data_IF_192277770244
#
_entry.id   IF_192277770244
#
_cell.length_a   1.000
_cell.length_b   1.000
_cell.length_c   1.000
_cell.angle_alpha   90.00
_cell.angle_beta   90.00
_cell.angle_gamma   90.00
#
_symmetry.space_group_name_H-M   'P 1'
#
loop_
_entity.id
_entity.type
_entity.pdbx_description
1 polymer ?
#
# COMPACT_ATOMS: atom_id res chain seq x y z
N UNK A 1 -13.32 -16.88 -26.10
CA UNK A 1 -11.76 -17.74 -25.72
C UNK A 1 -11.46 -16.28 -24.81
N UNK A 2 -10.96 -15.35 -25.53
CA UNK A 2 -10.56 -14.28 -24.29
C UNK A 2 -11.10 -13.93 -22.68
N UNK A 3 -12.53 -13.93 -23.15
CA UNK A 3 -13.12 -13.61 -21.29
C UNK A 3 -12.86 -15.29 -20.61
N UNK A 4 -12.51 -16.34 -21.62
CA UNK A 4 -12.41 -17.43 -20.99
C UNK A 4 -10.94 -17.43 -20.12
N UNK A 5 -9.42 -16.68 -20.95
CA UNK A 5 -8.37 -16.47 -20.58
C UNK A 5 -7.84 -15.51 -19.27
N UNK A 6 -9.17 -14.71 -18.44
CA UNK A 6 -9.52 -14.04 -17.90
C UNK A 6 -9.34 -15.24 -16.18
N UNK A 7 -9.64 -16.08 -16.11
CA UNK A 7 -9.44 -17.07 -15.36
C UNK A 7 -8.31 -17.69 -15.25
N UNK A 8 -7.88 -17.98 -16.57
CA UNK A 8 -6.72 -18.88 -16.27
C UNK A 8 -5.28 -18.39 -16.13
N UNK A 9 -4.96 -17.03 -15.91
CA UNK A 9 -3.14 -16.74 -15.58
C UNK A 9 -2.19 -16.96 -16.95
N UNK A 10 -3.19 -17.11 -18.27
CA UNK A 10 -2.42 -17.26 -19.16
C UNK A 10 -1.95 -15.67 -19.88
N UNK A 11 -1.33 -14.64 -19.56
CA UNK A 11 -1.60 -13.79 -20.15
C UNK A 11 -0.66 -13.59 -21.27
N UNK A 12 0.32 -13.95 -21.40
CA UNK A 12 1.23 -14.32 -22.57
C UNK A 12 0.36 -14.92 -23.89
N UNK A 13 -0.41 -15.58 -23.69
CA UNK A 13 -1.55 -16.13 -24.67
C UNK A 13 -2.02 -14.88 -25.16
N UNK A 14 -2.70 -13.99 -24.65
CA UNK A 14 -3.69 -13.09 -24.84
C UNK A 14 -2.91 -11.98 -25.58
N UNK A 15 -1.67 -11.90 -25.20
CA UNK A 15 -0.65 -10.85 -25.94
C UNK A 15 -0.26 -11.31 -27.17
N UNK A 16 -0.18 -12.81 -27.60
CA UNK A 16 -0.21 -13.44 -28.49
C UNK A 16 -1.44 -13.14 -29.51
N UNK A 17 -2.30 -13.73 -29.03
CA UNK A 17 -4.10 -13.27 -29.47
C UNK A 17 -4.13 -11.53 -30.03
N UNK A 18 -3.87 -10.65 -29.23
CA UNK A 18 -4.06 -9.51 -29.71
C UNK A 18 -2.86 -9.12 -30.68
N UNK A 19 -1.64 -9.59 -30.48
CA UNK A 19 -0.99 -9.00 -31.78
C UNK A 19 -1.32 -10.09 -33.30
N UNK A 20 -1.79 -11.24 -33.00
CA UNK A 20 -2.41 -12.41 -34.40
C UNK A 20 -3.58 -11.10 -34.59
N UNK A 21 -4.93 -10.86 -33.89
CA UNK A 21 -5.58 -9.48 -34.41
C UNK A 21 -5.60 -8.06 -34.76
N UNK A 22 -4.50 -7.97 -34.63
CA UNK A 22 -3.16 -6.70 -35.48
C UNK A 22 -3.23 -7.30 -36.58
N UNK A 23 -2.21 -8.32 -36.64
CA UNK A 23 -2.31 -8.90 -38.07
C UNK A 23 -3.26 -9.44 -38.90
N UNK A 24 -4.26 -9.56 -38.78
CA UNK A 24 -5.51 -9.55 -39.46
C UNK A 24 -6.20 -8.37 -39.15
N UNK A 25 -5.56 -7.10 -39.26
CA UNK A 25 -6.55 -6.01 -38.91
C UNK A 25 -8.13 -5.71 -38.39
N UNK A 26 -8.04 -6.78 -37.37
CA UNK A 26 -9.19 -7.13 -36.60
C UNK A 26 -9.12 -5.92 -35.12
N UNK A 27 -9.89 -5.19 -35.52
CA UNK A 27 -9.75 -3.84 -34.17
C UNK A 27 -10.24 -4.76 -32.63
N UNK A 28 -9.46 -5.01 -32.02
CA UNK A 28 -10.18 -5.65 -30.57
C UNK A 28 -11.10 -4.72 -29.70
N UNK A 29 -12.29 -5.18 -29.89
CA UNK A 29 -13.28 -4.51 -28.65
C UNK A 29 -13.00 -4.14 -27.61
N UNK A 30 -13.69 -3.86 -27.28
CA UNK A 30 -13.13 -2.93 -25.46
C UNK A 30 -13.55 -4.29 -24.67
N UNK A 31 -14.00 -5.16 -24.81
CA UNK A 31 -13.86 -6.31 -23.85
C UNK A 31 -12.80 -7.30 -24.45
N UNK A 32 -12.57 -7.07 -25.10
CA UNK A 32 -10.56 -7.73 -25.30
C UNK A 32 -9.77 -7.27 -24.71
N UNK A 33 -9.54 -5.76 -24.43
CA UNK A 33 -8.63 -5.18 -23.95
C UNK A 33 -9.04 -5.18 -22.64
N UNK A 34 -10.39 -4.86 -22.25
CA UNK A 34 -10.37 -5.09 -20.37
C UNK A 34 -9.62 -6.35 -20.13
N UNK A 35 -10.10 -7.56 -20.75
CA UNK A 35 -9.47 -8.87 -20.49
C UNK A 35 -8.16 -8.58 -20.19
N UNK A 36 -7.44 -8.08 -21.21
CA UNK A 36 -6.30 -7.90 -21.40
C UNK A 36 -5.47 -7.19 -20.48
N UNK A 37 -5.85 -6.04 -19.96
CA UNK A 37 -4.99 -5.40 -18.86
C UNK A 37 -5.77 -6.07 -17.62
N UNK A 38 -6.74 -6.20 -17.60
CA UNK A 38 -6.48 -7.49 -16.33
C UNK A 38 -5.80 -8.59 -16.32
N UNK A 39 -5.38 -9.72 -17.03
CA UNK A 39 -4.47 -10.27 -17.05
C UNK A 39 -3.26 -9.54 -16.74
N UNK A 40 -2.72 -8.62 -17.87
CA UNK A 40 -1.76 -7.67 -17.50
C UNK A 40 -1.46 -7.33 -16.15
N UNK A 41 -2.89 -6.62 -15.20
CA UNK A 41 -2.28 -6.42 -13.95
C UNK A 41 -2.05 -7.79 -13.06
N UNK A 42 -2.58 -9.05 -12.79
CA UNK A 42 -1.79 -10.26 -12.37
C UNK A 42 -0.62 -10.54 -12.16
N UNK A 43 0.19 -10.43 -13.28
CA UNK A 43 1.09 -10.61 -13.21
C UNK A 43 2.33 -9.33 -13.44
N UNK A 44 2.20 -8.14 -12.90
CA UNK A 44 2.70 -7.20 -12.87
C UNK A 44 3.64 -6.54 -14.35
N UNK A 45 3.04 -6.77 -15.09
CA UNK A 45 3.66 -6.57 -16.80
C UNK A 45 2.87 -5.03 -17.00
N UNK A 46 2.80 -3.99 -15.89
CA UNK A 46 2.62 -2.38 -16.17
C UNK A 46 3.00 -2.26 -17.71
N UNK A 47 3.96 -2.46 -18.61
CA UNK A 47 4.50 -1.56 -19.69
C UNK A 47 3.38 -1.98 -20.72
N UNK A 48 2.88 -3.64 -20.35
CA UNK A 48 2.22 -3.78 -21.84
C UNK A 48 0.58 -3.27 -21.44
N UNK A 49 0.16 -3.30 -20.21
CA UNK A 49 -1.40 -3.13 -19.83
C UNK A 49 -1.45 -1.43 -19.93
N UNK A 50 -0.07 -0.35 -19.79
CA UNK A 50 0.04 0.59 -20.20
C UNK A 50 0.22 1.34 -21.64
N UNK A 51 0.90 0.31 -22.78
CA UNK A 51 0.41 0.72 -24.31
C UNK A 51 -1.05 0.08 -24.46
N UNK A 52 -1.69 -0.91 -23.56
CA UNK A 52 -2.77 -1.61 -24.53
C UNK A 52 -3.53 -0.55 -23.84
N UNK A 53 -3.83 0.16 -22.60
CA UNK A 53 -4.82 1.32 -22.34
C UNK A 53 -4.53 2.82 -22.69
N UNK A 54 -3.16 2.73 -23.63
CA UNK A 54 -2.79 4.66 -24.08
C UNK A 54 -3.39 3.82 -25.75
N UNK A 55 -3.33 2.40 -26.14
CA UNK A 55 -3.98 2.08 -27.32
C UNK A 55 -5.19 2.33 -27.44
N UNK A 56 -6.18 2.27 -26.51
CA UNK A 56 -7.97 1.78 -25.83
C UNK A 56 -8.15 3.67 -25.92
N UNK A 57 -7.61 4.20 -25.53
CA UNK A 57 -7.73 5.99 -25.35
C UNK A 57 -7.66 6.61 -26.43
N UNK A 58 -6.02 6.29 -27.40
CA UNK A 58 -6.30 6.82 -28.84
C UNK A 58 -7.59 6.85 -29.65
N UNK A 59 -7.90 5.31 -29.48
CA UNK A 59 -9.22 4.66 -30.31
C UNK A 59 -10.08 5.47 -29.87
N UNK A 60 -10.66 6.18 -28.88
CA UNK A 60 -11.90 7.19 -28.05
C UNK A 60 -12.65 5.88 -27.43
N UNK A 61 -11.70 4.46 -27.21
CA UNK A 61 -12.93 3.94 -26.82
C UNK A 61 -13.25 4.24 -25.24
N UNK A 62 -14.55 4.07 -25.36
CA UNK A 62 -15.16 4.32 -23.89
C UNK A 62 -15.01 3.04 -22.51
N UNK A 63 -14.03 3.61 -22.17
CA UNK A 63 -13.35 2.65 -20.88
C UNK A 63 -13.95 2.95 -19.96
N UNK A 64 -14.31 1.02 -19.33
CA UNK A 64 -15.15 0.72 -17.89
C UNK A 64 -14.17 1.06 -16.94
N UNK A 65 -15.14 0.97 -15.47
CA UNK A 65 -14.45 1.26 -14.55
C UNK A 65 -13.47 0.03 -14.36
N UNK A 66 -13.63 -1.49 -14.57
CA UNK A 66 -13.01 -1.97 -14.92
C UNK A 66 -11.70 -2.16 -15.57
N UNK A 67 -11.59 -1.84 -16.36
CA UNK A 67 -10.43 -1.57 -17.66
C UNK A 67 -9.36 -0.27 -16.72
N UNK A 68 -10.07 0.82 -16.09
CA UNK A 68 -9.17 1.64 -15.60
C UNK A 68 -8.69 1.27 -14.33
N UNK A 69 -9.31 0.66 -13.55
CA UNK A 69 -9.30 -0.39 -12.07
C UNK A 69 -7.95 -1.19 -11.94
N UNK A 70 -7.94 -2.53 -13.52
CA UNK A 70 -6.85 -3.28 -13.36
C UNK A 70 -6.02 -2.16 -14.29
N UNK A 71 -6.43 -1.64 -14.63
CA UNK A 71 -4.85 -0.37 -15.39
C UNK A 71 -4.09 0.22 -14.21
N UNK A 72 -4.69 0.57 -12.96
CA UNK A 72 -4.25 1.41 -12.30
C UNK A 72 -3.55 0.43 -10.74
N UNK A 73 -3.87 -1.11 -10.79
CA UNK A 73 -3.70 -1.58 -10.20
C UNK A 73 -2.04 -2.86 -11.11
N UNK A 74 -2.39 -3.01 -12.36
CA UNK A 74 -1.26 -2.84 -13.23
C UNK A 74 -0.40 -2.37 -13.24
N UNK A 75 -0.18 -0.93 -13.05
CA UNK A 75 0.60 0.40 -12.94
C UNK A 75 1.35 0.54 -10.87
N UNK A 76 0.89 -0.70 -10.26
CA UNK A 76 1.47 -0.61 -8.89
C UNK A 76 2.78 -0.39 -8.49
N UNK A 77 3.89 -0.84 -9.54
CA UNK A 77 5.18 -0.20 -9.44
C UNK A 77 5.39 1.09 -9.56
N UNK A 78 4.57 1.95 -10.36
CA UNK A 78 5.00 2.86 -10.42
C UNK A 78 3.77 4.01 -10.40
N UNK A 79 4.18 4.93 -8.95
CA UNK A 79 2.95 5.76 -8.55
C UNK A 79 2.57 7.00 -9.26
N UNK A 80 3.27 7.06 -10.01
CA UNK A 80 3.17 8.41 -10.94
C UNK A 80 2.20 7.64 -12.33
N UNK A 81 2.47 6.80 -12.68
CA UNK A 81 1.52 6.25 -13.64
C UNK A 81 0.16 5.79 -13.45
N UNK A 82 0.28 5.36 -11.86
CA UNK A 82 -1.41 5.36 -11.49
C UNK A 82 -2.01 6.37 -10.95
N UNK A 83 -1.47 6.91 -10.62
CA UNK A 83 -1.84 8.70 -10.68
C UNK A 83 -2.26 8.84 -11.78
N UNK A 84 -1.65 9.34 -12.49
CA UNK A 84 -1.70 9.67 -14.01
C UNK A 84 -3.16 9.13 -14.79
N UNK A 85 -2.96 7.47 -14.63
CA UNK A 85 -4.54 6.75 -15.08
C UNK A 85 -5.94 7.37 -14.22
N UNK A 86 -5.84 7.22 -13.15
CA UNK A 86 -6.77 7.28 -11.73
C UNK A 86 -7.10 9.05 -12.44
N UNK A 87 -6.76 10.19 -12.84
CA UNK A 87 -6.90 11.52 -12.98
C UNK A 87 -7.63 11.55 -14.76
N UNK A 88 -6.40 10.44 -15.76
CA UNK A 88 -7.55 10.41 -17.23
C UNK A 88 -8.71 9.76 -16.79
N UNK A 89 -8.49 8.96 -15.85
CA UNK A 89 -10.10 8.09 -15.58
C UNK A 89 -11.21 9.36 -15.11
N UNK A 90 -11.06 9.88 -14.23
CA UNK A 90 -12.24 11.11 -14.29
C UNK A 90 -12.08 12.33 -14.83
N UNK A 91 -11.53 12.89 -15.72
CA UNK A 91 -11.24 13.60 -16.87
C UNK A 91 -12.47 12.32 -17.81
N UNK A 92 -12.15 11.55 -18.09
CA UNK A 92 -12.95 10.55 -19.11
C UNK A 92 -14.26 10.01 -18.71
N UNK A 93 -14.99 10.90 -17.30
CA UNK A 93 -16.31 11.04 -16.49
C UNK A 93 -16.10 9.87 -16.24
N UNK A 94 -15.53 9.03 -15.49
CA UNK A 94 -15.38 7.29 -15.04
C UNK A 94 -15.29 7.76 -13.54
N UNK A 95 -16.50 7.77 -12.93
CA UNK A 95 -16.12 8.07 -11.53
C UNK A 95 -15.25 6.54 -10.88
N UNK A 96 -13.99 6.40 -10.51
CA UNK A 96 -13.31 5.78 -9.84
C UNK A 96 -13.63 5.61 -8.55
N UNK A 97 -13.65 4.17 -8.22
CA UNK A 97 -14.41 3.80 -7.06
C UNK A 97 -13.14 3.04 -6.13
N UNK A 98 -14.01 2.66 -4.62
CA UNK A 98 -12.73 2.36 -3.76
C UNK A 98 -11.89 1.82 -3.85
N UNK A 99 -11.87 0.43 -5.05
CA UNK A 99 -11.00 -0.24 -5.78
C UNK A 99 -10.31 0.04 -6.23
N UNK A 100 -10.54 1.24 -6.95
CA UNK A 100 -9.81 2.44 -8.13
C UNK A 100 -8.66 3.03 -6.94
N UNK A 101 -9.03 3.90 -5.91
CA UNK A 101 -7.87 4.42 -4.82
C UNK A 101 -7.30 3.63 -4.28
N UNK A 102 -7.79 2.68 -3.49
CA UNK A 102 -7.31 1.28 -2.89
C UNK A 102 -6.11 0.91 -4.09
N UNK A 103 -6.09 0.85 -5.18
CA UNK A 103 -5.12 0.34 -6.13
C UNK A 103 -4.19 1.52 -6.04
N UNK A 104 -4.92 2.68 -6.56
CA UNK A 104 -3.51 3.58 -6.00
C UNK A 104 -2.98 4.32 -5.24
N UNK A 105 -3.35 3.86 -4.03
CA UNK A 105 -2.72 3.87 -2.52
C UNK A 105 -1.82 3.17 -2.45
N UNK A 106 -1.92 1.40 -2.91
CA UNK A 106 -1.11 0.32 -2.52
C UNK A 106 -0.17 0.51 -3.87
N UNK A 107 0.13 1.43 -4.55
CA UNK A 107 1.17 1.57 -5.99
C UNK A 107 1.77 2.53 -4.82
N UNK A 108 1.01 3.99 -4.41
CA UNK A 108 1.96 4.54 -3.25
C UNK A 108 3.05 4.16 -2.50
N UNK A 109 2.03 2.98 -1.79
CA UNK A 109 2.81 2.17 -0.49
C UNK A 109 4.19 1.22 -0.90
N UNK A 110 3.67 0.87 -1.76
CA UNK A 110 5.17 0.15 -2.88
C UNK A 110 6.28 0.86 -2.80
N UNK A 111 6.04 1.88 -3.51
CA UNK A 111 7.19 3.38 -3.99
C UNK A 111 7.24 4.23 -2.98
N UNK A 112 7.17 3.74 -1.16
CA UNK A 112 7.24 4.76 -0.20
C UNK A 112 6.47 5.84 -0.28
N UNK A 113 6.04 6.42 -1.06
CA UNK A 113 5.53 7.75 -1.32
C UNK A 113 4.43 7.97 -0.71
N UNK A 114 4.33 9.06 0.76
CA UNK A 114 3.66 8.80 1.94
C UNK A 114 2.51 10.15 1.26
N UNK A 115 3.31 11.15 0.86
CA UNK A 115 2.58 12.43 0.11
C UNK A 115 1.27 12.46 -0.35
N UNK A 116 1.16 11.28 -0.96
CA UNK A 116 0.32 10.94 -2.27
C UNK A 116 -1.12 10.28 -1.53
N UNK A 117 -0.45 8.74 -0.80
CA UNK A 117 -0.66 7.81 -0.10
C UNK A 117 -1.80 9.02 0.68
N UNK A 118 -1.69 10.14 1.55
CA UNK A 118 -2.50 10.29 2.77
C UNK A 118 -3.08 11.40 1.70
N UNK A 119 -2.81 11.93 0.94
CA UNK A 119 -3.94 12.92 -0.28
C UNK A 119 -4.94 11.66 -0.23
N UNK A 120 -4.75 11.00 -1.39
CA UNK A 120 -6.03 9.96 -1.72
C UNK A 120 -6.60 9.40 -0.79
N UNK A 121 -6.34 9.15 0.42
CA UNK A 121 -7.47 8.82 1.81
C UNK A 121 -7.68 9.50 2.57
N UNK A 122 -7.29 10.88 1.73
CA UNK A 122 -8.07 12.51 2.69
C UNK A 122 -9.31 12.83 1.50
N UNK A 123 -8.92 12.38 0.84
CA UNK A 123 -9.74 12.56 -0.91
C UNK A 123 -11.63 11.52 -0.65
N UNK A 124 -10.99 10.51 -0.12
CA UNK A 124 -12.27 9.14 -0.59
C UNK A 124 -13.34 9.92 -0.17
N UNK A 125 -13.20 10.68 1.35
CA UNK A 125 -14.74 11.25 2.22
C UNK A 125 -15.18 12.28 1.47
N UNK A 126 -14.37 13.09 0.86
CA UNK A 126 -15.25 14.42 -0.22
C UNK A 126 -15.85 13.84 -1.36
N UNK A 127 -15.54 12.92 -2.04
CA UNK A 127 -16.57 11.73 -2.55
C UNK A 127 -17.39 10.95 -2.29
N UNK A 128 -18.08 11.10 -1.13
CA UNK A 128 -18.63 9.83 -0.43
C UNK A 128 -18.62 8.57 -0.51
N UNK A 129 -17.12 8.00 -0.16
CA UNK A 129 -16.22 7.21 -0.69
C UNK A 129 -16.00 7.19 1.06
N UNK A 130 -16.22 5.75 1.86
CA UNK A 130 -15.54 4.93 3.22
C UNK A 130 -14.05 4.83 2.01
N UNK A 131 -13.02 5.33 3.06
CA UNK A 131 -12.14 4.36 3.17
C UNK A 131 -11.86 3.33 4.22
N UNK A 132 -11.51 2.04 3.40
CA UNK A 132 -11.69 0.82 4.32
C UNK A 132 -10.16 0.93 5.32
N UNK A 133 -10.22 -0.57 5.95
CA UNK A 133 -9.25 -0.82 6.38
C UNK A 133 -7.83 -0.92 5.81
N UNK A 134 -7.86 -0.97 4.34
CA UNK A 134 -7.06 -1.36 3.72
C UNK A 134 -6.09 -0.11 3.58
N UNK A 135 -7.24 0.50 2.65
CA UNK A 135 -6.82 2.04 2.34
C UNK A 135 -5.89 2.71 3.31
N UNK A 136 -6.87 2.46 4.94
CA UNK A 136 -5.40 3.41 5.90
C UNK A 136 -3.95 2.56 6.28
N UNK A 137 -4.42 0.95 6.40
CA UNK A 137 -2.96 0.26 6.11
C UNK A 137 -1.83 0.71 4.85
N UNK A 138 -2.26 0.37 3.65
CA UNK A 138 -1.77 1.10 2.79
C UNK A 138 -1.00 2.31 2.66
N UNK A 139 -1.48 3.17 3.17
CA UNK A 139 -1.39 4.90 3.74
C UNK A 139 -0.68 4.69 4.61
N UNK A 140 -0.40 3.93 5.79
CA UNK A 140 0.33 3.76 7.03
C UNK A 140 1.59 3.15 6.87
N UNK A 141 1.53 1.80 6.09
CA UNK A 141 2.87 1.47 5.33
C UNK A 141 3.40 2.28 4.11
N UNK A 142 2.86 3.01 3.39
CA UNK A 142 3.26 3.95 2.77
C UNK A 142 4.47 5.13 4.10
N UNK A 143 3.43 5.68 5.06
CA UNK A 143 4.01 6.62 5.80
C UNK A 143 5.69 6.08 6.83
N UNK A 144 5.22 4.62 7.26
CA UNK A 144 6.67 3.95 7.51
C UNK A 144 7.42 3.83 6.52
N UNK A 145 7.40 3.38 5.52
CA UNK A 145 8.58 3.28 4.42
C UNK A 145 9.13 5.19 4.15
N UNK A 146 8.15 5.87 3.84
CA UNK A 146 8.55 7.34 4.42
C UNK A 146 9.28 7.76 5.64
N UNK A 147 9.18 7.22 6.39
CA UNK A 147 9.68 7.32 8.15
C UNK A 147 8.64 8.76 8.94
N UNK A 148 7.76 8.50 8.45
CA UNK A 148 6.54 9.59 8.32
C UNK A 148 6.07 9.51 9.82
N UNK A 149 6.28 9.27 10.78
CA UNK A 149 5.88 9.13 12.23
C UNK A 149 4.80 9.82 12.36
N UNK A 150 4.77 11.13 12.65
CA UNK A 150 3.55 11.99 13.14
C UNK A 150 2.83 11.73 12.21
N UNK A 151 3.02 11.49 10.65
CA UNK A 151 1.66 11.44 9.99
C UNK A 151 1.14 9.85 10.48
N UNK A 152 2.09 9.15 10.20
CA UNK A 152 1.53 7.53 10.85
C UNK A 152 0.45 7.65 11.98
N UNK A 153 0.95 8.62 12.98
CA UNK A 153 0.04 8.68 14.55
C UNK A 153 -1.27 9.71 13.65
N UNK A 154 -1.04 10.75 13.36
CA UNK A 154 -2.68 11.52 12.86
C UNK A 154 -3.47 10.22 12.08
N UNK A 155 -3.14 9.28 11.21
CA UNK A 155 -3.77 8.30 10.24
C UNK A 155 -4.37 7.58 10.96
N UNK A 156 -3.75 6.88 12.13
CA UNK A 156 -4.19 6.11 13.52
C UNK A 156 -5.34 6.62 13.87
N UNK A 157 -4.99 7.70 14.21
CA UNK A 157 -6.01 8.81 15.41
C UNK A 157 -7.03 9.39 14.36
N UNK A 158 -7.28 9.29 13.06
CA UNK A 158 -8.42 9.20 12.19
C UNK A 158 -8.75 8.18 11.86
N UNK A 159 -8.74 6.93 11.68
CA UNK A 159 -8.77 5.85 11.30
C UNK A 159 -9.95 5.20 13.32
N UNK A 160 -9.29 5.62 14.28
CA UNK A 160 -10.04 5.62 15.51
C UNK A 160 -11.34 6.18 15.70
N UNK A 161 -10.98 7.44 15.01
CA UNK A 161 -12.31 8.49 15.08
C UNK A 161 -13.25 7.68 14.01
N UNK A 162 -12.92 7.03 12.67
CA UNK A 162 -14.12 6.82 11.82
C UNK A 162 -14.28 5.41 12.81
N UNK A 163 -14.62 5.18 13.53
CA UNK A 163 -14.22 3.28 14.06
C UNK A 163 -14.22 2.14 13.38
N UNK A 164 -13.10 2.43 12.84
CA UNK A 164 -12.11 1.59 12.52
C UNK A 164 -10.94 1.14 13.34
N UNK A 165 -11.15 -0.26 13.59
CA UNK A 165 -10.51 -0.86 14.82
C UNK A 165 -8.73 -0.89 14.24
N UNK A 166 -8.07 0.02 14.73
CA UNK A 166 -6.63 -0.35 14.08
C UNK A 166 -6.13 -2.27 14.06
N UNK A 167 -5.75 -2.60 13.41
CA UNK A 167 -5.26 -3.95 13.15
C UNK A 167 -3.86 -3.85 13.81
N UNK A 168 -3.03 -5.11 14.36
CA UNK A 168 -1.99 -5.07 14.92
C UNK A 168 -0.71 -4.88 13.56
N UNK A 169 -1.38 -5.07 12.28
CA UNK A 169 -0.83 -4.29 11.19
C UNK A 169 -0.63 -3.21 11.20
N UNK A 170 -1.94 -2.08 11.56
CA UNK A 170 -1.69 -0.60 11.82
C UNK A 170 -0.56 -0.22 12.39
N UNK A 171 -0.83 -0.77 13.75
CA UNK A 171 0.19 -0.43 15.05
C UNK A 171 1.20 -0.99 14.76
N UNK A 172 1.79 -1.67 14.10
CA UNK A 172 3.30 -1.93 13.86
C UNK A 172 3.76 -1.32 12.71
N UNK A 173 3.09 -1.01 11.67
CA UNK A 173 3.55 0.22 10.70
C UNK A 173 4.00 1.65 11.52
N UNK A 174 2.82 1.79 12.05
CA UNK A 174 3.39 2.96 13.01
C UNK A 174 4.61 3.04 14.29
N UNK A 175 4.79 1.99 14.52
CA UNK A 175 5.88 1.57 15.54
C UNK A 175 6.92 1.86 14.88
N UNK A 176 7.14 1.01 13.45
CA UNK A 176 8.14 1.06 12.48
C UNK A 176 8.46 2.47 11.59
N UNK A 177 7.21 3.05 11.72
CA UNK A 177 7.54 4.67 11.51
C UNK A 177 8.38 5.46 12.46
N UNK A 178 8.40 4.95 13.70
CA UNK A 178 8.48 5.32 14.83
C UNK A 178 10.14 4.83 14.99
N UNK A 179 10.68 4.40 14.54
CA UNK A 179 12.33 4.04 14.37
C UNK A 179 12.77 4.45 13.43
N UNK A 180 12.49 5.09 11.99
CA UNK A 180 13.52 5.31 11.06
C UNK A 180 14.01 6.68 10.88
N UNK A 181 13.93 7.80 12.20
CA UNK A 181 14.26 9.04 11.54
C UNK A 181 15.57 9.54 13.15
N UNK A 182 16.28 9.47 13.44
CA UNK A 182 17.52 9.18 14.58
C UNK A 182 17.33 10.67 14.90
N UNK A 183 16.50 11.95 14.50
CA UNK A 183 16.64 13.42 15.10
C UNK A 183 15.89 13.56 15.44
N UNK A 184 14.92 13.56 15.84
CA UNK A 184 13.30 13.58 16.44
C UNK A 184 12.88 13.11 17.70
N UNK A 185 13.59 13.86 18.71
CA UNK A 185 13.31 12.99 20.36
C UNK A 185 11.98 12.96 20.78
N UNK A 186 10.57 13.08 19.80
CA UNK A 186 9.22 12.63 20.56
C UNK A 186 8.77 11.34 20.09
N UNK A 187 9.63 10.92 19.27
CA UNK A 187 9.17 9.39 19.03
C UNK A 187 8.58 8.06 19.90
N UNK A 188 9.92 7.94 20.42
CA UNK A 188 9.97 7.11 21.54
C UNK A 188 8.50 7.14 22.62
N UNK A 189 8.14 8.47 23.20
CA UNK A 189 6.79 8.17 24.32
C UNK A 189 5.75 7.64 23.21
N UNK A 190 5.65 8.26 21.70
CA UNK A 190 4.50 7.92 21.15
C UNK A 190 4.72 6.33 21.52
N UNK A 191 5.96 5.98 20.48
CA UNK A 191 6.37 4.21 20.34
C UNK A 191 5.42 3.57 21.98
N UNK A 192 5.88 3.98 22.86
CA UNK A 192 5.42 3.49 24.25
C UNK A 192 3.71 3.56 24.66
N UNK A 193 3.27 4.79 24.23
CA UNK A 193 1.84 4.76 24.26
C UNK A 193 1.48 3.77 23.56
N UNK A 194 1.29 3.76 22.05
CA UNK A 194 1.32 2.48 21.17
C UNK A 194 1.68 0.96 21.92
N UNK A 195 2.88 0.46 22.43
CA UNK A 195 3.03 -0.40 22.85
C UNK A 195 2.01 -1.00 24.30
N UNK A 196 2.18 0.10 24.65
CA UNK A 196 1.04 0.00 25.76
C UNK A 196 -0.78 -0.30 25.41
N UNK A 197 -1.11 0.25 24.13
CA UNK A 197 -2.07 0.20 23.68
C UNK A 197 -2.32 -1.13 22.72
N UNK A 198 -1.04 -1.62 22.74
CA UNK A 198 -1.95 -3.14 22.27
C UNK A 198 -1.57 -4.11 23.38
N UNK A 199 -1.18 -3.70 24.43
CA UNK A 199 -0.80 -4.54 25.10
C UNK A 199 -2.71 -4.66 26.30
N UNK A 200 -2.74 -3.20 26.05
CA UNK A 200 -4.43 -3.05 26.84
C UNK A 200 -5.48 -3.70 26.10
N UNK A 201 -4.92 -3.69 24.19
CA UNK A 201 -6.12 -4.14 23.60
C UNK A 201 -6.13 -5.31 23.39
N UNK A 202 -5.75 -6.19 24.23
CA UNK A 202 -5.14 -7.71 23.98
C UNK A 202 -4.96 -8.36 22.88
N UNK A 203 -4.29 -7.88 21.92
CA UNK A 203 -3.12 -7.82 20.96
C UNK A 203 -1.89 -8.16 21.69
N UNK A 204 -1.60 -9.08 21.16
CA UNK A 204 -0.02 -9.37 22.21
C UNK A 204 0.91 -8.77 21.25
N UNK A 205 1.88 -8.30 21.68
CA UNK A 205 2.35 -7.36 20.45
C UNK A 205 3.81 -8.27 20.36
N UNK A 206 3.83 -7.92 19.21
CA UNK A 206 5.05 -9.55 18.31
C UNK A 206 6.20 -8.42 18.78
N UNK A 207 7.38 -9.51 18.33
CA UNK A 207 8.72 -8.94 18.42
C UNK A 207 9.04 -8.11 17.47
N UNK A 208 8.70 -7.86 16.49
CA UNK A 208 8.97 -6.60 15.46
C UNK A 208 8.26 -5.47 16.60
N UNK A 209 6.96 -5.07 17.04
CA UNK A 209 6.57 -4.22 17.62
C UNK A 209 7.28 -3.76 19.20
N UNK A 210 8.08 -4.50 19.77
CA UNK A 210 8.80 -4.68 20.72
C UNK A 210 10.39 -4.16 20.19
N UNK A 211 11.09 -5.00 19.08
CA UNK A 211 11.67 -4.19 18.50
C UNK A 211 11.91 -2.57 17.78
N UNK A 212 10.82 -2.54 17.26
CA UNK A 212 10.50 -1.08 16.80
C UNK A 212 10.44 0.27 18.19
N UNK A 213 9.73 -0.39 19.13
CA UNK A 213 9.98 0.41 20.44
C UNK A 213 10.80 0.75 21.24
N UNK A 214 12.00 -0.65 20.96
CA UNK A 214 13.15 -0.67 21.17
C UNK A 214 14.40 0.17 20.71
N UNK A 215 14.19 0.25 19.49
CA UNK A 215 14.96 1.01 18.28
C UNK A 215 14.76 2.67 18.61
N UNK A 216 13.36 2.84 18.81
CA UNK A 216 12.82 4.35 19.00
C UNK A 216 13.66 4.77 20.08
N UNK A 217 13.28 3.83 21.35
CA UNK A 217 14.15 4.63 22.66
C UNK A 217 15.98 4.54 22.72
N UNK A 218 16.57 3.40 21.34
CA UNK A 218 18.13 3.68 21.17
C UNK A 218 18.29 5.04 20.71
N UNK A 219 17.66 5.79 19.62
CA UNK A 219 17.86 6.61 19.10
C UNK A 219 17.68 7.95 19.85
N UNK A 220 16.58 7.85 20.91
CA UNK A 220 16.32 8.97 21.82
C UNK A 220 17.51 9.29 23.13
N UNK A 221 18.76 8.29 23.22
CA UNK A 221 19.77 8.54 24.04
C UNK A 221 18.76 7.71 25.38
N UNK A 222 17.95 7.21 25.52
CA UNK A 222 17.26 6.31 26.43
C UNK A 222 17.85 4.97 26.86
N UNK A 223 19.01 4.48 26.70
CA UNK A 223 19.28 2.96 26.49
C UNK A 223 18.89 2.14 27.19
N UNK A 224 18.27 2.62 28.75
CA UNK A 224 18.22 2.23 30.45
C UNK A 224 16.99 1.20 30.00
N UNK A 225 15.85 1.71 29.24
CA UNK A 225 14.37 1.18 29.11
C UNK A 225 14.84 -0.17 28.00
N UNK A 226 15.56 0.25 26.65
CA UNK A 226 15.50 -0.67 25.92
C UNK A 226 15.72 -2.33 25.77
N UNK A 227 16.60 -2.56 27.01
CA UNK A 227 17.20 -4.00 27.27
C UNK A 227 15.59 -4.84 27.90
N UNK A 228 15.23 -3.79 29.35
CA UNK A 228 14.11 -4.59 29.51
C UNK A 228 12.80 -4.94 28.98
N UNK A 229 12.54 -4.14 27.70
CA UNK A 229 11.44 -4.34 26.91
C UNK A 229 11.88 -5.35 25.96
N UNK A 230 13.37 -5.43 25.35
CA UNK A 230 13.85 -7.06 24.48
C UNK A 230 13.67 -8.12 25.23
N UNK A 231 14.34 -8.10 26.55
CA UNK A 231 14.04 -9.25 27.65
C UNK A 231 12.89 -9.85 28.03
N UNK A 232 11.53 -8.46 28.26
CA UNK A 232 10.13 -9.13 28.34
C UNK A 232 9.67 -9.55 26.68
N UNK A 233 10.12 -9.22 25.62
CA UNK A 233 9.71 -9.62 24.63
C UNK A 233 10.27 -11.52 24.44
N UNK A 234 11.75 -11.34 24.68
CA UNK A 234 12.31 -12.73 24.88
C UNK A 234 11.47 -13.70 25.75
N UNK A 235 11.26 -13.58 26.75
CA UNK A 235 10.14 -14.22 28.05
C UNK A 235 8.86 -14.72 27.18
N UNK A 236 8.60 -14.05 26.06
CA UNK A 236 7.07 -13.95 25.78
C UNK A 236 7.61 -15.29 24.38
N UNK A 237 8.87 -15.63 24.33
CA UNK A 237 9.02 -16.83 23.36
C UNK A 237 9.63 -16.88 22.26
N UNK A 238 10.94 -15.88 22.29
CA UNK A 238 11.55 -16.24 20.78
C UNK A 238 13.21 -15.75 21.33
N UNK A 239 13.77 -16.53 21.60
CA UNK A 239 15.30 -16.14 21.99
C UNK A 239 16.47 -15.66 20.93
N UNK A 240 16.02 -15.48 19.77
CA UNK A 240 16.63 -15.40 18.41
C UNK A 240 17.67 -13.89 18.12
N UNK A 241 16.91 -13.05 18.52
CA UNK A 241 17.10 -11.29 18.17
C UNK A 241 18.24 -10.53 18.49
N UNK A 242 18.54 -10.71 20.26
CA UNK A 242 20.01 -10.41 20.97
C UNK A 242 21.40 -10.40 19.97
N UNK A 243 21.10 -11.41 19.18
CA UNK A 243 22.96 -10.96 18.78
C UNK A 243 22.57 -10.18 17.33
N UNK A 244 21.21 -10.08 16.62
CA UNK A 244 21.23 -9.24 15.23
C UNK A 244 21.13 -7.69 15.65
N UNK A 245 20.80 -7.02 17.19
CA UNK A 245 20.49 -5.79 17.08
C UNK A 245 21.74 -5.14 17.58
N UNK A 246 22.87 -6.14 18.64
CA UNK A 246 24.00 -5.74 18.94
C UNK A 246 25.41 -5.28 17.66
N UNK A 247 25.10 -6.28 16.80
CA UNK A 247 25.67 -6.35 15.69
C UNK A 247 25.67 -5.06 14.65
N UNK A 248 24.50 -3.84 15.37
CA UNK A 248 24.12 -2.81 14.15
C UNK A 248 23.93 -1.53 15.30
N UNK A 249 24.30 -1.71 16.55
CA UNK A 249 24.54 -1.06 17.35
C UNK A 249 26.25 -0.56 17.88
N UNK A 250 27.23 -0.87 17.28
CA UNK A 250 28.57 -0.53 17.15
C UNK A 250 28.62 -0.45 15.84
#
# INVERSE_FOLDING_TARGET
>A
VITALEGGGEWEQVLVLLAELRLYQVEPDIVTLSAAVSACGSRQCWEAATRLLSDANCRGLRMDVVTANAGITACGQDWQLALSWMFDARKSSLQPDVISYDAAISACERSGRWQPALQLVREMPSLDMKADLISHNSALSACEKGGQWAHALRLLSRARRASLQPSLVSLNSALRACEGDSYTAGQWESALSLLRELRISRQRPDVLACAAAAGACCSSARWLRAPALLQEAADQGVGALFGYLLSHSL
#
